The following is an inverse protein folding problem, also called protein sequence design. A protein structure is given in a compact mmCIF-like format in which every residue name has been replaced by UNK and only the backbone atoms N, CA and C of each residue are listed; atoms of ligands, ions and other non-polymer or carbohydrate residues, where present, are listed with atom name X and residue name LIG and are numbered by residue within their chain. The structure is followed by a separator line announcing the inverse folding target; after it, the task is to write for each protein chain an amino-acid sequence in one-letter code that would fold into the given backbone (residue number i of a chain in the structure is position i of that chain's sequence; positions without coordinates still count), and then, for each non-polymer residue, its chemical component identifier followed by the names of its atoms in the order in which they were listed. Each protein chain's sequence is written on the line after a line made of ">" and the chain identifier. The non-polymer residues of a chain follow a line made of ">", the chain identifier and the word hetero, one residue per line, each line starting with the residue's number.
data_IF_729594118418
#
_entry.id   IF_729594118418
#
_cell.length_a   1.000
_cell.length_b   1.000
_cell.length_c   1.000
_cell.angle_alpha   90.00
_cell.angle_beta   90.00
_cell.angle_gamma   90.00
#
_symmetry.space_group_name_H-M   'P 1'
#
loop_
_entity.id
_entity.type
_entity.pdbx_description
1 polymer ?
#
# COMPACT_ATOMS: atom_id res chain seq x y z
N UNK A 1 35.20 -3.63 27.05
CA UNK A 1 34.98 -2.82 25.45
C UNK A 1 33.77 -3.35 25.69
N UNK A 2 32.79 -2.36 25.50
CA UNK A 2 31.18 -3.16 24.89
C UNK A 2 31.40 -3.36 23.76
N UNK A 3 31.07 -4.81 23.51
CA UNK A 3 30.87 -5.17 22.40
C UNK A 3 29.47 -4.87 22.12
N UNK A 4 28.94 -3.70 21.73
CA UNK A 4 27.73 -3.10 21.51
C UNK A 4 26.99 -4.04 20.78
N UNK A 5 25.40 -4.59 20.93
CA UNK A 5 24.97 -5.27 19.97
C UNK A 5 24.76 -4.38 18.79
N UNK A 6 25.13 -5.30 17.29
CA UNK A 6 24.80 -4.37 16.09
C UNK A 6 23.52 -4.88 15.80
N UNK A 7 22.67 -3.99 16.18
CA UNK A 7 21.15 -4.30 15.85
C UNK A 7 21.17 -4.43 14.47
N UNK A 8 21.05 -6.17 14.49
CA UNK A 8 20.82 -6.70 12.87
C UNK A 8 19.60 -5.93 11.91
N UNK A 9 19.52 -5.46 11.05
CA UNK A 9 18.42 -4.61 10.22
C UNK A 9 17.38 -5.65 10.08
N UNK A 10 15.82 -5.46 10.32
CA UNK A 10 14.62 -6.44 9.85
C UNK A 10 14.07 -5.80 8.91
N UNK A 11 13.00 -6.25 8.18
CA UNK A 11 11.83 -5.58 7.97
C UNK A 11 10.59 -6.08 8.71
N UNK A 12 9.87 -5.37 8.51
CA UNK A 12 8.24 -5.32 9.00
C UNK A 12 7.41 -6.41 7.93
N UNK A 13 7.48 -7.16 8.94
CA UNK A 13 6.50 -8.72 8.18
C UNK A 13 4.65 -7.94 7.74
N UNK A 14 4.60 -6.91 8.18
CA UNK A 14 3.12 -6.18 7.40
C UNK A 14 3.86 -5.06 6.03
N UNK A 15 4.39 -4.01 6.86
CA UNK A 15 4.45 -3.16 5.61
C UNK A 15 5.77 -2.66 5.05
N UNK A 16 6.91 -3.71 5.72
CA UNK A 16 8.39 -4.35 4.84
C UNK A 16 8.94 -3.04 5.17
N UNK A 17 8.76 -1.85 6.08
CA UNK A 17 9.76 -1.10 6.55
C UNK A 17 10.73 -1.52 7.22
N UNK A 18 12.41 -1.50 6.58
CA UNK A 18 13.43 -1.65 7.65
C UNK A 18 13.15 -0.92 9.29
N UNK A 19 13.64 -1.40 10.02
CA UNK A 19 13.89 -1.12 11.28
C UNK A 19 14.86 -2.00 12.24
N UNK A 20 15.10 -1.26 13.23
CA UNK A 20 16.14 -1.70 14.29
C UNK A 20 15.44 -2.73 15.02
N UNK A 21 16.35 -4.01 15.11
CA UNK A 21 15.72 -5.52 15.90
C UNK A 21 15.82 -5.80 17.18
N UNK A 22 15.51 -5.42 18.29
CA UNK A 22 15.71 -6.90 19.00
C UNK A 22 15.61 -7.90 19.09
N UNK A 23 16.20 -8.85 18.62
CA UNK A 23 15.48 -10.34 18.51
C UNK A 23 14.50 -10.69 19.34
N UNK A 24 13.59 -11.13 18.36
CA UNK A 24 11.95 -12.03 18.72
C UNK A 24 10.92 -11.47 17.64
N UNK A 25 11.90 -9.31 17.31
CA UNK A 25 10.92 -8.97 16.77
C UNK A 25 10.33 -9.06 15.76
N UNK A 26 9.19 -9.36 15.34
CA UNK A 26 8.55 -9.15 13.28
C UNK A 26 7.64 -8.23 13.29
N UNK A 27 7.73 -7.06 13.92
CA UNK A 27 6.53 -5.95 13.31
C UNK A 27 7.12 -4.35 14.24
N UNK A 28 7.02 -3.46 12.81
CA UNK A 28 7.67 -2.35 13.13
C UNK A 28 6.86 -1.30 14.35
N UNK A 29 7.17 -0.11 14.99
CA UNK A 29 6.11 0.20 16.07
C UNK A 29 4.89 1.11 15.83
N UNK A 30 5.53 1.16 14.27
CA UNK A 30 4.29 2.13 13.60
C UNK A 30 2.86 0.91 13.26
N UNK A 31 3.41 -0.51 12.80
CA UNK A 31 2.42 -1.27 12.51
C UNK A 31 1.78 -2.15 13.66
N UNK A 32 2.36 -2.05 15.15
CA UNK A 32 2.25 -2.16 16.33
C UNK A 32 0.90 -1.06 17.32
N UNK A 33 1.61 -0.09 16.90
CA UNK A 33 0.74 1.27 17.16
C UNK A 33 -0.96 1.37 16.11
N UNK A 34 -0.82 0.64 15.06
CA UNK A 34 -2.01 1.30 13.82
C UNK A 34 -2.62 -0.42 14.53
N UNK A 35 -2.19 -1.44 15.37
CA UNK A 35 -2.78 -2.71 15.80
C UNK A 35 -2.56 -3.56 14.58
N UNK A 36 -2.25 -3.49 13.56
CA UNK A 36 -1.84 -4.25 12.36
C UNK A 36 -1.25 -5.94 12.52
N UNK A 37 -0.71 -5.96 13.78
CA UNK A 37 -0.58 -7.52 14.25
C UNK A 37 -1.60 -8.28 14.99
N UNK A 38 -2.84 -7.57 15.00
CA UNK A 38 -3.72 -7.90 15.81
C UNK A 38 -5.33 -7.97 14.47
N UNK A 39 -5.02 -8.15 13.37
CA UNK A 39 -5.92 -8.02 12.57
C UNK A 39 -6.43 -9.94 12.20
N UNK A 40 -7.89 -10.18 12.27
CA UNK A 40 -8.49 -11.36 12.00
C UNK A 40 -8.13 -12.41 10.48
N UNK A 41 -7.01 -11.12 9.65
CA UNK A 41 -7.05 -12.22 8.55
C UNK A 41 -5.18 -11.69 8.04
N UNK A 42 -4.79 -12.33 7.31
CA UNK A 42 -3.26 -12.08 6.91
C UNK A 42 -3.10 -11.12 5.70
N UNK A 43 -2.51 -9.90 6.10
CA UNK A 43 -2.60 -9.00 5.23
C UNK A 43 -0.91 -8.36 5.05
N UNK A 44 -0.17 -8.71 3.86
CA UNK A 44 0.87 -7.59 3.57
C UNK A 44 1.15 -6.53 2.64
N UNK A 45 1.93 -5.56 2.96
CA UNK A 45 1.76 -4.58 1.98
C UNK A 45 3.64 -4.62 1.24
N UNK A 46 3.81 -3.90 0.26
CA UNK A 46 5.16 -4.11 -0.43
C UNK A 46 4.85 -2.17 -0.78
N UNK A 47 6.09 -2.15 -1.11
CA UNK A 47 6.21 -0.42 -1.98
C UNK A 47 7.45 -0.80 -2.77
N UNK A 48 7.33 -0.08 -3.34
CA UNK A 48 8.58 0.13 -4.61
C UNK A 48 9.29 0.90 -4.11
N UNK A 49 9.48 2.01 -3.53
CA UNK A 49 9.95 2.55 -3.07
C UNK A 49 9.98 3.24 -1.59
N UNK A 50 10.26 4.08 -1.13
CA UNK A 50 10.55 5.51 -0.06
C UNK A 50 10.30 6.60 -0.89
N UNK A 51 9.07 7.45 0.20
CA UNK A 51 8.84 8.74 -0.49
C UNK A 51 9.44 10.05 0.19
N UNK A 52 11.12 9.91 0.11
CA UNK A 52 12.08 10.86 -0.07
C UNK A 52 12.45 11.18 -1.29
N UNK A 53 13.38 12.76 -1.04
CA UNK A 53 14.28 13.09 -2.27
C UNK A 53 13.30 13.31 -3.69
N UNK A 54 14.47 12.98 -4.45
CA UNK A 54 13.73 12.54 -6.14
C UNK A 54 12.57 11.90 -6.00
N UNK A 55 12.65 10.84 -5.27
CA UNK A 55 11.04 10.32 -5.73
C UNK A 55 9.66 10.55 -5.26
N UNK A 56 9.61 11.34 -4.22
CA UNK A 56 9.05 12.64 -3.63
C UNK A 56 8.41 13.48 -4.84
N UNK A 57 9.63 14.31 -5.29
CA UNK A 57 9.16 15.14 -6.53
C UNK A 57 8.86 14.46 -7.37
N UNK A 58 9.58 13.59 -7.98
CA UNK A 58 8.97 12.42 -9.01
C UNK A 58 7.07 12.07 -9.06
N UNK A 59 7.07 11.71 -7.94
CA UNK A 59 5.86 11.05 -7.68
C UNK A 59 4.86 12.22 -7.68
N UNK A 60 4.90 13.60 -6.71
CA UNK A 60 4.23 14.33 -6.62
C UNK A 60 3.76 15.02 -8.37
N UNK A 61 4.72 15.20 -9.21
CA UNK A 61 4.88 15.64 -10.27
C UNK A 61 3.41 14.50 -11.18
N UNK A 62 3.77 13.23 -10.80
CA UNK A 62 3.23 11.94 -11.58
C UNK A 62 1.54 12.27 -10.75
N UNK A 63 1.60 12.77 -9.87
CA UNK A 63 0.18 12.82 -9.65
C UNK A 63 -0.90 14.18 -9.76
N UNK A 64 -0.04 15.15 -9.42
CA UNK A 64 -0.58 16.22 -9.63
C UNK A 64 -0.08 17.25 -10.81
N UNK A 65 0.16 16.79 -12.34
CA UNK A 65 0.61 17.19 -13.05
C UNK A 65 0.02 16.46 -14.30
N UNK A 66 -0.33 17.14 -15.47
CA UNK A 66 -0.25 16.57 -16.39
C UNK A 66 0.58 15.72 -17.58
N UNK A 67 1.40 15.74 -16.58
CA UNK A 67 3.02 15.15 -17.87
C UNK A 67 3.02 13.61 -17.24
N UNK A 68 2.23 13.26 -18.89
CA UNK A 68 2.44 11.95 -18.69
C UNK A 68 3.67 10.98 -19.07
N UNK A 69 4.44 11.53 -18.97
CA UNK A 69 5.75 10.84 -19.36
C UNK A 69 5.88 10.39 -17.61
N UNK A 70 5.73 11.01 -16.43
CA UNK A 70 5.87 10.67 -15.19
C UNK A 70 4.97 9.25 -14.78
N UNK A 71 3.66 9.31 -15.38
CA UNK A 71 2.18 8.29 -15.01
C UNK A 71 3.24 7.03 -15.82
N UNK A 72 3.64 7.51 -16.82
CA UNK A 72 3.96 6.16 -17.72
C UNK A 72 5.60 5.63 -17.11
N UNK A 73 6.35 6.15 -17.07
CA UNK A 73 7.45 5.70 -15.60
C UNK A 73 7.19 4.78 -14.85
N UNK A 74 6.25 5.22 -13.45
CA UNK A 74 5.61 5.19 -12.84
C UNK A 74 4.88 3.63 -12.85
N UNK A 75 3.81 3.67 -13.98
CA UNK A 75 3.28 2.38 -14.41
C UNK A 75 3.94 1.26 -15.15
N UNK A 76 5.28 1.58 -15.66
CA UNK A 76 6.08 1.32 -16.04
C UNK A 76 7.19 0.26 -14.80
N UNK A 77 7.52 0.97 -13.75
CA UNK A 77 8.18 0.51 -12.44
C UNK A 77 7.43 -0.47 -11.92
N UNK A 78 6.26 0.19 -11.71
CA UNK A 78 4.96 -1.15 -11.72
C UNK A 78 5.08 -2.03 -11.98
N UNK A 79 4.51 -2.21 -13.47
CA UNK A 79 4.63 -3.60 -14.09
C UNK A 79 5.85 -4.73 -14.10
N UNK A 80 7.06 -3.86 -14.00
CA UNK A 80 8.26 -4.53 -13.99
C UNK A 80 8.47 -5.48 -12.44
N UNK A 81 8.13 -4.68 -11.65
CA UNK A 81 7.69 -5.14 -10.19
C UNK A 81 6.76 -6.38 -10.19
N UNK A 82 5.59 -5.94 -10.65
CA UNK A 82 4.30 -7.41 -10.46
C UNK A 82 4.97 -8.48 -11.26
N UNK A 83 5.63 -8.11 -12.53
CA UNK A 83 5.92 -9.45 -13.51
C UNK A 83 6.90 -10.13 -12.35
N UNK A 84 8.23 -9.80 -11.84
CA UNK A 84 8.75 -10.38 -10.62
C UNK A 84 8.27 -11.16 -9.60
N UNK A 85 7.14 -10.82 -8.55
CA UNK A 85 6.25 -11.49 -7.87
C UNK A 85 5.84 -13.03 -8.55
N UNK A 86 6.08 -13.59 -9.42
CA UNK A 86 5.66 -14.65 -10.21
C UNK A 86 4.13 -15.42 -9.67
N UNK A 87 3.22 -14.04 -8.96
CA UNK A 87 2.16 -14.30 -8.61
C UNK A 87 0.53 -14.07 -9.63
N UNK A 88 1.01 -15.70 -10.42
CA UNK A 88 0.24 -15.89 -11.38
C UNK A 88 -1.17 -16.01 -11.11
N UNK A 89 -1.39 -15.85 -9.57
CA UNK A 89 -3.16 -16.32 -9.19
C UNK A 89 -4.02 -15.41 -9.16
N UNK A 90 -2.93 -14.00 -8.72
CA UNK A 90 -3.50 -12.82 -8.22
C UNK A 90 -4.42 -11.86 -9.45
N UNK A 91 -5.60 -11.62 -8.96
CA UNK A 91 -6.35 -9.69 -9.63
C UNK A 91 -6.01 -8.99 -8.95
N UNK A 92 -5.98 -8.33 -10.08
CA UNK A 92 -5.52 -6.34 -9.32
C UNK A 92 -6.43 -5.72 -9.08
N UNK A 93 -6.75 -4.86 -8.05
CA UNK A 93 -7.61 -3.67 -8.17
C UNK A 93 -6.83 -2.33 -8.14
N UNK A 94 -7.81 -1.38 -7.95
CA UNK A 94 -7.09 -0.03 -7.73
C UNK A 94 -7.70 0.03 -5.89
N UNK A 95 -7.09 0.68 -5.41
CA UNK A 95 -7.27 1.38 -4.50
C UNK A 95 -8.57 2.37 -4.68
N UNK A 96 -9.37 2.64 -3.47
CA UNK A 96 -10.72 3.64 -3.82
C UNK A 96 -9.75 5.11 -3.48
N UNK A 97 -9.37 5.41 -4.90
CA UNK A 97 -9.29 7.44 -5.07
C UNK A 97 -10.54 7.91 -5.03
N UNK A 98 -9.78 9.71 -4.87
CA UNK A 98 -10.96 10.84 -5.37
C UNK A 98 -10.97 10.51 -6.81
N UNK A 99 -12.57 10.98 -7.67
CA UNK A 99 -13.12 10.64 -8.67
C UNK A 99 -11.94 11.68 -9.58
N UNK A 100 -10.80 12.30 -9.57
CA UNK A 100 -9.90 13.22 -9.91
C UNK A 100 -8.65 12.62 -10.17
N UNK A 101 -7.99 11.60 -9.61
CA UNK A 101 -6.70 10.92 -9.24
C UNK A 101 -6.60 9.93 -10.73
N UNK A 102 -5.63 11.31 -11.59
CA UNK A 102 -5.72 10.71 -13.03
C UNK A 102 -4.27 9.58 -12.98
N UNK A 103 -3.29 9.46 -11.65
CA UNK A 103 -2.34 8.98 -11.52
C UNK A 103 -2.70 6.90 -12.26
N UNK A 104 -3.52 6.83 -11.04
CA UNK A 104 -3.77 5.14 -11.34
C UNK A 104 -4.64 4.57 -11.92
N UNK A 105 -5.42 5.70 -12.78
CA UNK A 105 -6.10 5.30 -14.08
C UNK A 105 -5.14 5.32 -15.32
N UNK A 106 -4.06 6.29 -15.30
CA UNK A 106 -3.26 6.36 -16.11
C UNK A 106 -2.35 5.02 -16.15
N UNK A 107 -1.83 4.61 -14.60
CA UNK A 107 -0.99 3.46 -14.39
C UNK A 107 -2.03 2.46 -14.98
N UNK A 108 -3.07 1.93 -14.79
CA UNK A 108 -3.98 0.92 -15.48
C UNK A 108 -4.12 0.81 -17.42
N UNK A 109 -3.90 2.21 -17.66
CA UNK A 109 -3.99 1.88 -19.15
C UNK A 109 -2.59 1.61 -19.37
N UNK A 110 -1.40 2.25 -18.54
CA UNK A 110 0.17 1.69 -19.21
C UNK A 110 0.13 -0.09 -18.60
N UNK A 111 -0.43 -0.66 -17.74
CA UNK A 111 -0.48 -1.55 -17.56
C UNK A 111 -1.28 -2.94 -18.25
N UNK A 112 -2.11 -1.91 -18.76
CA UNK A 112 -3.10 -2.86 -19.82
C UNK A 112 -2.59 -2.56 -21.23
N UNK A 113 -1.46 -1.62 -21.62
CA UNK A 113 0.00 -2.13 -22.57
C UNK A 113 0.59 -2.56 -22.85
N UNK A 114 0.59 -3.65 -21.32
CA UNK A 114 1.68 -4.99 -21.36
C UNK A 114 0.48 -6.19 -20.88
N UNK A 115 -0.78 -5.93 -21.42
CA UNK A 115 -1.36 -7.20 -21.19
C UNK A 115 -1.95 -7.44 -19.59
N UNK A 116 -1.89 -6.40 -18.61
CA UNK A 116 -2.34 -6.96 -17.40
C UNK A 116 -3.63 -6.11 -17.63
N UNK A 117 -4.78 -6.65 -18.08
CA UNK A 117 -5.84 -6.35 -18.56
C UNK A 117 -6.62 -6.42 -17.05
N UNK A 118 -6.24 -7.03 -16.63
CA UNK A 118 -8.18 -7.44 -15.14
C UNK A 118 -7.14 -6.75 -14.24
N UNK A 119 -7.74 -4.97 -14.22
CA UNK A 119 -6.85 -4.34 -13.05
C UNK A 119 -8.63 -3.76 -12.96
N UNK A 120 -9.05 -4.21 -11.61
CA UNK A 120 -10.57 -3.63 -11.37
C UNK A 120 -10.35 -2.72 -10.76
N UNK A 121 -11.83 -1.54 -10.59
CA UNK A 121 -11.71 -0.44 -9.22
C UNK A 121 -13.15 -0.56 -9.24
N UNK A 122 -13.67 -1.28 -8.47
CA UNK A 122 -14.81 -1.34 -7.97
C UNK A 122 -15.23 -0.83 -6.39
N UNK A 123 -13.95 -0.75 -5.67
CA UNK A 123 -14.01 -0.62 -4.48
C UNK A 123 -14.23 1.53 -4.62
N UNK A 124 -14.66 1.29 -3.52
CA UNK A 124 -15.56 2.87 -3.32
C UNK A 124 -15.08 3.12 -1.97
N UNK A 125 -15.00 5.01 -1.97
CA UNK A 125 -15.56 5.44 -0.71
C UNK A 125 -16.77 5.89 -0.58
N UNK A 126 -17.39 5.62 0.71
CA UNK A 126 -19.06 6.58 1.27
C UNK A 126 -18.22 8.23 1.11
N UNK A 127 -17.49 8.07 2.03
CA UNK A 127 -17.41 9.82 1.80
C UNK A 127 -15.64 9.88 2.54
N UNK A 128 -15.16 11.47 1.66
CA UNK A 128 -13.95 11.54 1.18
C UNK A 128 -13.53 12.16 2.76
N UNK A 129 -12.98 11.20 4.02
CA UNK A 129 -12.55 12.25 5.43
C UNK A 129 -10.80 12.61 5.27
N UNK A 130 -11.09 13.67 5.24
CA UNK A 130 -9.51 14.39 5.78
C UNK A 130 -9.03 13.75 6.73
N UNK A 131 -7.81 13.48 6.47
CA UNK A 131 -6.70 13.00 7.36
C UNK A 131 -5.17 13.74 7.67
N UNK A 132 -5.30 14.86 7.21
CA UNK A 132 -4.33 15.91 7.98
C UNK A 132 -4.28 16.00 9.34
N UNK A 133 -5.47 16.04 10.00
CA UNK A 133 -5.50 16.45 11.22
C UNK A 133 -5.85 15.19 12.10
N UNK A 134 -5.83 14.28 11.76
CA UNK A 134 -5.84 12.80 12.76
C UNK A 134 -4.43 12.42 13.35
N UNK A 135 -4.38 12.08 14.09
CA UNK A 135 -3.32 11.12 14.77
C UNK A 135 -3.75 9.63 13.24
N UNK A 136 -2.49 8.94 13.83
CA UNK A 136 -2.38 7.39 13.44
C UNK A 136 -3.72 6.69 13.49
N UNK A 137 -4.19 6.38 14.56
CA UNK A 137 -5.00 5.82 14.75
C UNK A 137 -6.64 5.95 14.64
N UNK A 138 -6.37 7.34 14.99
CA UNK A 138 -7.98 8.02 14.02
C UNK A 138 -7.97 7.74 12.62
N UNK A 139 -7.10 7.91 12.13
CA UNK A 139 -6.84 7.59 10.66
C UNK A 139 -7.65 6.29 9.96
N UNK A 140 -6.86 4.90 10.97
CA UNK A 140 -7.42 3.90 11.10
C UNK A 140 -8.61 3.86 11.32
N UNK A 141 -9.38 4.72 12.20
CA UNK A 141 -11.21 4.43 12.53
C UNK A 141 -11.66 4.96 11.77
N UNK A 142 -11.21 6.12 11.25
CA UNK A 142 -12.35 6.92 10.14
C UNK A 142 -12.44 6.54 8.95
N UNK A 143 -11.89 5.01 8.91
CA UNK A 143 -11.96 4.62 7.38
C UNK A 143 -13.13 3.33 7.40
N UNK A 144 -13.55 3.03 8.75
CA UNK A 144 -14.23 2.04 9.26
C UNK A 144 -15.47 2.05 9.05
N UNK A 145 -16.08 1.17 7.99
CA UNK A 145 -17.52 1.09 7.40
C UNK A 145 -17.43 2.03 6.29
N UNK A 146 -16.10 3.01 5.99
CA UNK A 146 -16.40 3.96 4.99
C UNK A 146 -16.06 3.08 3.18
N UNK A 147 -14.81 2.33 3.27
CA UNK A 147 -14.89 1.54 2.07
C UNK A 147 -16.04 0.45 1.85
N UNK A 148 -16.16 0.28 0.51
CA UNK A 148 -17.46 -1.05 0.07
C UNK A 148 -17.19 -1.41 -1.43
N UNK A 149 -17.65 -2.78 -1.56
CA UNK A 149 -17.96 -3.01 -2.69
C UNK A 149 -19.47 -3.16 -3.46
N UNK A 150 -19.56 -2.36 -4.43
CA UNK A 150 -20.79 -2.11 -5.21
C UNK A 150 -21.54 -3.45 -5.46
N UNK A 151 -22.64 -3.84 -5.15
CA UNK A 151 -23.46 -5.31 -5.10
C UNK A 151 -23.10 -5.41 -6.62
N UNK A 152 -23.14 -5.19 -7.67
CA UNK A 152 -23.18 -5.80 -9.03
C UNK A 152 -21.45 -6.64 -8.88
N UNK A 153 -20.75 -6.15 -8.27
CA UNK A 153 -18.90 -6.17 -8.15
C UNK A 153 -18.83 -7.04 -7.45
N UNK A 154 -19.31 -7.87 -5.92
CA UNK A 154 -19.56 -8.43 -4.49
C UNK A 154 -19.07 -10.16 -5.55
N UNK A 155 -19.78 -10.78 -6.62
CA UNK A 155 -19.79 -11.71 -7.24
C UNK A 155 -18.24 -12.19 -7.39
N UNK A 156 -17.44 -11.05 -8.03
CA UNK A 156 -16.20 -11.05 -9.01
C UNK A 156 -15.38 -11.35 -7.99
N UNK A 157 -15.44 -11.27 -6.48
CA UNK A 157 -13.94 -11.42 -5.23
C UNK A 157 -14.32 -12.62 -4.55
N UNK A 158 -15.27 -13.28 -4.83
CA UNK A 158 -15.07 -14.41 -3.87
C UNK A 158 -14.35 -15.78 -4.40
N UNK A 159 -13.76 -16.47 -3.87
CA UNK A 159 -12.50 -16.98 -4.32
C UNK A 159 -11.72 -16.82 -4.90
N UNK A 160 -11.14 -15.25 -5.33
CA UNK A 160 -9.68 -15.49 -5.42
C UNK A 160 -8.64 -14.51 -4.79
N UNK A 161 -7.45 -14.28 -4.84
CA UNK A 161 -6.69 -13.71 -4.34
C UNK A 161 -6.74 -12.22 -4.89
N UNK A 162 -5.85 -11.29 -4.45
CA UNK A 162 -5.88 -9.80 -4.93
C UNK A 162 -4.84 -9.16 -4.64
N UNK A 163 -4.80 -8.51 -5.05
CA UNK A 163 -3.64 -7.48 -5.07
C UNK A 163 -3.89 -5.86 -5.08
N UNK A 164 -4.17 -5.02 -3.87
CA UNK A 164 -4.57 -3.89 -4.15
C UNK A 164 -3.42 -2.81 -4.72
N UNK A 165 -3.76 -2.33 -5.70
CA UNK A 165 -2.48 -1.30 -5.94
C UNK A 165 -2.99 0.04 -5.44
N UNK A 166 -2.28 0.95 -4.65
CA UNK A 166 -2.30 2.18 -4.64
C UNK A 166 -1.01 3.06 -5.30
N UNK A 167 -0.69 4.78 -4.80
CA UNK A 167 -0.02 5.45 -5.30
C UNK A 167 0.77 5.65 -4.09
N UNK A 168 0.63 6.05 -2.80
CA UNK A 168 0.86 6.24 -1.62
C UNK A 168 0.75 5.54 -0.58
N UNK A 169 1.62 4.55 0.34
CA UNK A 169 1.29 4.18 1.66
C UNK A 169 1.56 5.18 2.43
N UNK A 170 0.33 5.34 3.18
CA UNK A 170 0.90 6.63 4.47
C UNK A 170 1.16 5.81 5.59
N UNK A 171 -0.16 5.79 6.33
CA UNK A 171 -0.75 4.44 7.30
C UNK A 171 -1.05 3.36 7.25
N UNK A 172 -1.22 3.08 5.81
CA UNK A 172 -2.19 2.01 5.07
C UNK A 172 -3.52 1.76 5.55
N UNK A 173 -4.52 3.06 6.54
CA UNK A 173 -5.40 2.54 6.56
C UNK A 173 -6.35 2.13 5.32
N UNK A 174 -6.37 2.76 4.52
CA UNK A 174 -7.20 2.87 2.91
C UNK A 174 -7.00 1.41 2.48
N UNK A 175 -5.84 1.16 2.77
CA UNK A 175 -5.42 -0.56 1.82
C UNK A 175 -5.93 -1.81 2.91
N UNK A 176 -5.90 -1.10 4.07
CA UNK A 176 -6.56 -2.08 5.20
C UNK A 176 -7.60 -2.38 5.53
N UNK A 177 -8.77 -1.16 5.26
CA UNK A 177 -9.94 -1.31 5.49
C UNK A 177 -10.82 -1.60 3.45
N UNK A 178 -10.06 -1.60 2.72
CA UNK A 178 -9.86 -2.22 1.83
C UNK A 178 -9.74 -4.14 1.49
N UNK A 179 -8.48 -4.25 2.26
CA UNK A 179 -8.61 -5.27 2.63
C UNK A 179 -9.63 -6.50 3.25
N UNK A 180 -10.27 -5.83 4.31
CA UNK A 180 -10.90 -6.27 5.18
C UNK A 180 -12.50 -6.60 4.36
N UNK A 181 -13.10 -5.40 3.41
CA UNK A 181 -14.18 -5.38 2.51
C UNK A 181 -13.92 -6.65 2.18
N UNK A 182 -12.46 -6.94 1.41
CA UNK A 182 -12.48 -8.19 0.15
C UNK A 182 -12.72 -9.38 1.11
N UNK A 183 -11.86 -9.53 2.25
CA UNK A 183 -12.28 -10.62 3.00
C UNK A 183 -13.61 -10.95 3.78
N UNK A 184 -14.34 -9.63 3.64
CA UNK A 184 -15.88 -10.27 4.28
C UNK A 184 -16.43 -10.58 2.94
N UNK A 185 -16.15 -10.58 1.85
CA UNK A 185 -16.51 -11.33 0.47
C UNK A 185 -16.09 -12.04 -0.58
N UNK A 186 -15.44 -12.80 0.84
CA UNK A 186 -14.90 -14.33 0.76
C UNK A 186 -13.40 -14.30 -0.44
N UNK A 187 -12.85 -13.03 0.06
CA UNK A 187 -11.20 -13.25 -0.96
C UNK A 187 -10.69 -14.45 -0.08
N UNK A 188 -9.37 -14.96 -0.71
CA UNK A 188 -8.48 -16.33 -0.19
C UNK A 188 -7.97 -15.75 0.38
N UNK A 189 -7.13 -14.71 -0.26
CA UNK A 189 -6.07 -13.71 0.02
C UNK A 189 -5.81 -12.25 -0.20
N UNK A 190 -5.42 -11.96 0.28
CA UNK A 190 -5.16 -10.24 0.05
C UNK A 190 -3.96 -9.52 0.37
N UNK A 191 -2.98 -9.03 -0.31
CA UNK A 191 -1.83 -8.04 -0.39
C UNK A 191 -2.36 -6.92 -0.97
N UNK A 192 -1.21 -6.00 -0.80
CA UNK A 192 -0.85 -4.85 -1.72
C UNK A 192 -0.22 -4.15 -1.76
N UNK A 193 0.22 -3.04 -3.30
CA UNK A 193 1.11 -2.84 -3.70
C UNK A 193 1.51 -1.28 -3.44
N UNK A 194 2.09 -0.18 -3.21
CA UNK A 194 1.70 1.23 -3.48
C UNK A 194 3.55 1.51 -4.49
N UNK A 195 3.08 2.57 -4.78
CA UNK A 195 4.08 2.63 -6.04
C UNK A 195 5.32 3.92 -4.96
N UNK A 196 4.99 4.15 -3.68
CA UNK A 196 5.80 4.58 -2.74
C UNK A 196 5.01 4.66 -1.11
N UNK A 197 5.70 4.60 0.01
CA UNK A 197 5.84 4.27 0.92
C UNK A 197 6.48 5.58 1.76
N UNK A 198 5.63 6.83 2.51
CA UNK A 198 6.17 7.58 3.36
C UNK A 198 6.63 6.94 4.85
N UNK A 199 7.83 6.96 5.22
CA UNK A 199 8.43 6.93 6.59
C UNK A 199 7.22 7.44 7.52
N UNK A 200 6.99 6.68 8.75
CA UNK A 200 5.68 6.74 9.57
C UNK A 200 7.06 7.74 10.68
N UNK A 201 6.31 8.45 11.55
CA UNK A 201 6.69 9.20 12.25
C UNK A 201 8.07 8.64 13.31
N UNK A 202 7.01 6.90 13.70
CA UNK A 202 7.38 6.15 14.34
C UNK A 202 9.27 5.79 13.97
N UNK A 203 9.32 5.97 13.03
CA UNK A 203 10.14 5.18 11.99
C UNK A 203 11.62 5.61 11.92
N UNK A 204 10.97 6.96 12.07
CA UNK A 204 12.29 8.22 11.68
C UNK A 204 13.97 7.87 11.89
N UNK A 205 13.79 7.89 13.35
CA UNK A 205 14.94 7.42 13.84
C UNK A 205 15.53 5.91 13.25
N UNK A 206 15.12 4.88 13.34
CA UNK A 206 15.50 4.07 12.63
C UNK A 206 15.64 3.95 11.01
N UNK A 207 15.29 4.41 10.32
CA UNK A 207 15.23 4.81 9.38
C UNK A 207 16.80 5.28 8.43
N UNK A 208 16.71 6.50 9.30
CA UNK A 208 18.21 7.33 9.61
C UNK A 208 19.40 6.60 9.82
N UNK A 209 19.52 5.57 11.14
CA UNK A 209 20.40 4.53 11.13
C UNK A 209 20.47 3.80 10.31
N UNK A 210 19.68 3.52 9.78
CA UNK A 210 19.53 2.30 8.76
C UNK A 210 20.46 3.01 7.50
N UNK A 211 20.33 4.37 7.09
CA UNK A 211 20.28 4.44 5.57
C UNK A 211 21.57 5.43 5.90
N UNK A 212 22.14 6.02 6.78
CA UNK A 212 23.32 7.08 6.77
C UNK A 212 24.15 6.14 8.00
#
# INVERSE_FOLDING_TARGET
>A
MNIGNIASVAYCVHCSIPFNREKGIQWCDSCIQMEYHRIPFSYQHESLSLLVGKVKSSLYVAKFSHIYSYKRYWGRLLYNYMIHLKEKEYVYVLAPSKKREHLMDAIKKELGSYGIVNVYTFLRKKKNIQQKNLDWMERRRAQDGNIYIPKRSMKIVYGKRWIILDDIYTTGSTLYHSAKVLYEHGALDVRSISLSMSIPPLMKSDFLEIMF
#
